data_IF_601678329319
#
_entry.id   IF_601678329319
#
_cell.length_a   1.000
_cell.length_b   1.000
_cell.length_c   1.000
_cell.angle_alpha   90.00
_cell.angle_beta   90.00
_cell.angle_gamma   90.00
#
_symmetry.space_group_name_H-M   'P 1'
#
loop_
_entity.id
_entity.type
_entity.pdbx_description
1 polymer ?
#
# COMPACT_ATOMS: atom_id res chain seq x y z
N UNK A 1 -18.48 19.73 -8.51
CA UNK A 1 -17.62 19.13 -8.17
C UNK A 1 -16.94 17.66 -8.20
N UNK A 2 -15.81 17.97 -9.02
CA UNK A 2 -15.61 16.04 -9.28
C UNK A 2 -14.92 15.59 -8.06
N UNK A 3 -15.04 14.29 -7.97
CA UNK A 3 -14.60 13.77 -6.76
C UNK A 3 -13.64 12.48 -7.25
N UNK A 4 -12.42 12.36 -6.48
CA UNK A 4 -11.36 11.62 -6.92
C UNK A 4 -11.13 10.16 -5.75
N UNK A 5 -11.61 9.30 -5.98
CA UNK A 5 -11.25 8.54 -4.09
C UNK A 5 -10.52 7.70 -5.08
N UNK A 6 -9.00 7.58 -4.09
CA UNK A 6 -7.70 6.46 -4.35
C UNK A 6 -7.00 5.75 -3.04
N UNK A 7 -6.43 4.57 -3.65
CA UNK A 7 -5.59 4.05 -2.84
C UNK A 7 -4.42 5.05 -2.44
N UNK A 8 -4.03 4.51 -1.04
CA UNK A 8 -2.49 5.95 -0.27
C UNK A 8 -1.74 5.74 -0.59
N UNK A 9 -1.17 4.72 -1.51
CA UNK A 9 0.16 4.34 -2.24
C UNK A 9 0.71 5.09 -3.08
N UNK A 10 2.13 5.03 -3.73
CA UNK A 10 2.30 5.53 -4.74
C UNK A 10 1.65 5.66 -6.03
N UNK A 11 0.79 3.85 -6.63
CA UNK A 11 0.27 3.84 -7.57
C UNK A 11 -1.07 4.52 -7.81
N UNK A 12 -1.65 4.07 -6.18
CA UNK A 12 -3.58 5.59 -6.41
C UNK A 12 -3.07 6.48 -6.29
N UNK A 13 -1.64 7.31 -5.70
CA UNK A 13 -1.26 9.15 -6.07
C UNK A 13 -0.79 9.08 -6.85
N UNK A 14 -0.23 8.28 -8.05
CA UNK A 14 0.38 8.71 -9.09
C UNK A 14 -1.05 8.71 -10.11
N UNK A 15 -1.86 7.19 -10.36
CA UNK A 15 -3.01 7.00 -11.10
C UNK A 15 -4.04 8.07 -10.82
N UNK A 16 -3.93 8.90 -10.05
CA UNK A 16 -5.15 10.48 -9.36
C UNK A 16 -4.22 11.25 -9.89
N UNK A 17 -2.84 11.49 -10.09
CA UNK A 17 -1.96 13.16 -10.89
C UNK A 17 -2.40 12.49 -12.45
N UNK A 18 -1.88 11.50 -12.75
CA UNK A 18 -2.45 11.00 -14.53
C UNK A 18 -3.85 11.35 -14.46
N UNK A 19 -5.03 10.92 -13.74
CA UNK A 19 -6.22 11.25 -14.12
C UNK A 19 -6.44 12.71 -14.33
N UNK A 20 -6.05 13.62 -13.52
CA UNK A 20 -6.48 15.09 -13.39
C UNK A 20 -5.78 16.14 -14.43
N UNK A 21 -4.45 15.22 -14.96
CA UNK A 21 -3.92 15.92 -15.80
C UNK A 21 -4.49 15.69 -17.24
N UNK A 22 -4.68 14.26 -17.48
CA UNK A 22 -5.25 13.78 -18.78
C UNK A 22 -6.44 14.52 -18.25
N UNK A 23 -8.04 14.42 -17.83
CA UNK A 23 -9.09 15.16 -17.98
C UNK A 23 -9.15 16.86 -17.59
N UNK A 24 -8.35 17.38 -17.17
CA UNK A 24 -7.96 18.69 -16.89
C UNK A 24 -9.47 19.22 -16.02
N UNK A 25 -9.75 18.64 -15.21
CA UNK A 25 -11.48 19.45 -14.56
C UNK A 25 -11.04 20.24 -13.65
N UNK A 26 -12.15 21.38 -13.87
CA UNK A 26 -12.00 22.80 -13.71
C UNK A 26 -12.39 22.73 -11.96
N UNK A 27 -12.69 21.74 -11.17
CA UNK A 27 -12.76 21.55 -9.67
C UNK A 27 -13.01 20.35 -9.08
N UNK A 28 -12.00 19.72 -8.60
CA UNK A 28 -11.69 18.07 -8.02
C UNK A 28 -11.58 18.23 -6.34
N UNK A 29 -12.30 17.23 -5.79
CA UNK A 29 -11.96 16.81 -4.28
C UNK A 29 -11.58 15.78 -4.20
N UNK A 30 -10.15 15.24 -3.52
CA UNK A 30 -9.23 14.44 -3.71
C UNK A 30 -9.48 14.27 -2.15
N UNK A 31 -9.58 12.57 -2.14
CA UNK A 31 -9.96 11.67 -0.71
C UNK A 31 -9.02 10.44 -0.93
N UNK A 32 -9.04 9.76 -0.19
CA UNK A 32 -7.90 8.59 0.25
C UNK A 32 -8.77 7.33 1.45
N UNK A 33 -9.20 6.15 1.04
CA UNK A 33 -9.28 5.71 2.41
C UNK A 33 -8.74 5.65 3.56
N UNK A 34 -9.86 5.65 4.31
CA UNK A 34 -8.91 4.89 5.89
C UNK A 34 -7.12 4.01 5.75
N UNK A 35 -6.32 4.39 5.68
CA UNK A 35 -5.04 3.83 5.61
C UNK A 35 -5.34 2.20 6.50
N UNK A 36 -5.30 1.09 5.57
CA UNK A 36 -5.47 -0.17 5.69
C UNK A 36 -6.57 -0.30 5.97
N UNK A 37 -7.38 -0.15 5.62
CA UNK A 37 -9.28 -0.56 4.84
C UNK A 37 -9.43 -0.22 3.73
N UNK A 38 -10.19 -0.80 3.61
CA UNK A 38 -10.91 -1.51 1.92
C UNK A 38 -12.01 -1.02 1.83
N UNK A 39 -12.62 0.10 2.67
CA UNK A 39 -13.71 0.71 2.59
C UNK A 39 -14.23 2.41 1.96
N UNK A 40 -15.10 2.16 1.84
CA UNK A 40 -15.58 3.99 1.65
C UNK A 40 -16.00 4.31 3.50
N UNK A 41 -15.50 4.81 4.33
CA UNK A 41 -16.20 5.93 5.72
C UNK A 41 -16.63 6.78 5.40
N UNK A 42 -17.41 7.20 6.23
CA UNK A 42 -18.82 8.41 6.50
C UNK A 42 -18.11 9.75 5.53
N UNK A 43 -16.83 10.19 6.09
CA UNK A 43 -16.23 10.95 4.96
C UNK A 43 -16.43 10.97 3.32
N UNK A 44 -16.01 10.05 3.13
CA UNK A 44 -16.15 9.48 1.34
C UNK A 44 -17.42 9.15 0.84
N UNK A 45 -18.58 8.52 1.76
CA UNK A 45 -19.69 8.94 1.85
C UNK A 45 -20.31 10.25 1.47
N UNK A 46 -19.94 11.08 2.83
CA UNK A 46 -20.97 12.80 2.62
C UNK A 46 -19.72 13.32 1.42
N UNK A 47 -18.97 12.96 1.11
CA UNK A 47 -18.66 13.81 -0.27
C UNK A 47 -18.55 13.40 -1.75
N UNK A 48 -19.37 11.52 -1.46
CA UNK A 48 -19.93 11.33 -2.84
C UNK A 48 -21.48 11.55 -3.06
N UNK A 49 -22.16 11.93 -1.97
CA UNK A 49 -23.70 12.41 -1.87
C UNK A 49 -23.69 14.20 -2.84
N UNK A 50 -22.09 14.74 -2.44
CA UNK A 50 -22.32 16.08 -2.84
C UNK A 50 -21.32 16.50 -4.40
N UNK A 51 -20.90 14.96 -5.02
CA UNK A 51 -20.43 14.78 -6.04
C UNK A 51 -21.24 14.73 -7.61
N UNK A 52 -20.22 15.87 -8.28
CA UNK A 52 -21.35 15.77 -9.45
C UNK A 52 -21.29 14.39 -10.37
N UNK A 53 -19.83 14.01 -9.87
CA UNK A 53 -18.96 12.69 -10.62
C UNK A 53 -18.19 11.97 -10.09
N UNK A 54 -17.69 10.70 -9.73
CA UNK A 54 -17.05 9.99 -8.83
C UNK A 54 -15.72 9.60 -9.72
N UNK A 55 -14.23 9.16 -9.54
CA UNK A 55 -13.73 8.89 -10.03
C UNK A 55 -12.86 7.73 -8.80
N UNK A 56 -13.12 6.25 -9.02
CA UNK A 56 -12.34 5.81 -8.10
C UNK A 56 -11.14 5.02 -8.75
N UNK A 57 -10.25 4.81 -8.23
CA UNK A 57 -8.72 4.94 -8.97
C UNK A 57 -7.90 3.83 -7.74
N UNK A 58 -7.63 2.69 -8.23
CA UNK A 58 -6.28 1.47 -8.20
C UNK A 58 -6.96 1.39 -6.27
N UNK A 59 -8.23 1.26 -6.15
CA UNK A 59 -8.66 1.08 -5.21
C UNK A 59 -10.27 0.04 -5.01
N UNK A 60 -9.15 -1.31 -4.91
CA UNK A 60 -10.48 -2.68 -4.66
C UNK A 60 -11.40 -3.18 -3.91
N UNK A 61 -12.65 -2.39 -4.33
CA UNK A 61 -13.63 -1.95 -3.44
C UNK A 61 -14.93 -2.06 -4.54
N UNK A 62 -15.33 -3.30 -5.27
CA UNK A 62 -16.14 -3.17 -6.18
C UNK A 62 -17.41 -3.09 -5.21
N UNK A 63 -17.46 -3.76 -3.76
CA UNK A 63 -18.74 -3.77 -2.97
C UNK A 63 -19.41 -2.22 -2.79
N UNK A 64 -18.40 -1.32 -2.61
CA UNK A 64 -18.81 0.00 -2.27
C UNK A 64 -19.01 0.68 -3.20
N UNK A 65 -18.31 0.75 -4.58
CA UNK A 65 -19.02 1.50 -5.85
C UNK A 65 -20.18 0.80 -6.47
N UNK A 66 -20.74 -0.62 -6.09
CA UNK A 66 -22.02 -0.95 -6.30
C UNK A 66 -23.05 -0.38 -5.64
N UNK A 67 -22.99 0.39 -4.92
CA UNK A 67 -23.56 1.08 -3.98
C UNK A 67 -23.82 2.78 -4.65
N UNK A 68 -23.03 3.16 -5.17
CA UNK A 68 -23.38 4.83 -5.21
C UNK A 68 -24.39 5.13 -6.50
N UNK A 69 -24.52 6.54 -6.39
CA UNK A 69 -25.90 6.59 -7.16
C UNK A 69 -25.35 8.10 -8.03
N UNK A 70 -24.64 8.26 -8.53
CA UNK A 70 -23.58 8.76 -8.96
C UNK A 70 -22.66 8.27 -10.25
N UNK A 71 -22.47 9.19 -11.23
CA UNK A 71 -21.98 8.28 -12.21
C UNK A 71 -20.68 8.60 -11.89
N UNK A 72 -19.71 7.42 -11.87
CA UNK A 72 -18.64 6.90 -11.64
C UNK A 72 -17.54 6.29 -12.87
N UNK A 73 -16.17 6.92 -12.70
CA UNK A 73 -15.59 6.14 -13.22
C UNK A 73 -14.28 5.43 -12.08
N UNK A 74 -14.57 3.78 -12.62
CA UNK A 74 -13.26 3.16 -11.48
C UNK A 74 -12.67 2.34 -12.30
N UNK A 75 -11.25 2.55 -12.11
CA UNK A 75 -10.11 2.30 -12.60
C UNK A 75 -9.37 1.40 -12.03
N UNK A 76 -8.91 0.36 -12.24
CA UNK A 76 -8.17 -0.56 -11.20
C UNK A 76 -7.67 -1.96 -12.03
N UNK A 77 -6.64 -2.21 -11.37
CA UNK A 77 -6.20 -3.48 -12.15
C UNK A 77 -5.77 -4.83 -11.53
N UNK A 78 -6.69 -4.87 -10.06
CA UNK A 78 -6.76 -5.84 -9.28
C UNK A 78 -8.01 -6.63 -9.51
N UNK A 79 -7.80 -8.17 -9.20
CA UNK A 79 -8.87 -9.16 -9.50
C UNK A 79 -10.15 -9.08 -8.95
N UNK A 80 -11.31 -8.50 -9.38
CA UNK A 80 -12.21 -8.61 -8.73
C UNK A 80 -13.69 -8.63 -9.56
N UNK A 81 -14.66 -8.99 -9.28
CA UNK A 81 -15.91 -9.18 -10.01
C UNK A 81 -16.61 -8.04 -10.83
N UNK A 82 -17.22 -8.29 -11.82
CA UNK A 82 -17.58 -7.29 -12.47
C UNK A 82 -18.82 -6.53 -11.89
N UNK A 83 -18.87 -4.62 -11.96
CA UNK A 83 -19.84 -4.17 -11.39
C UNK A 83 -21.06 -4.00 -12.28
N UNK A 84 -22.27 -4.43 -11.43
CA UNK A 84 -24.04 -4.45 -12.22
C UNK A 84 -24.34 -2.99 -12.55
N UNK A 85 -23.80 -2.57 -11.32
CA UNK A 85 -24.30 -0.57 -10.91
C UNK A 85 -24.30 0.37 -12.92
N UNK A 86 -25.02 0.38 -12.98
CA UNK A 86 -24.90 1.05 -14.57
C UNK A 86 -24.65 2.62 -14.76
N UNK A 87 -24.71 3.03 -13.81
CA UNK A 87 -23.74 4.36 -13.29
C UNK A 87 -22.23 4.50 -13.08
N UNK A 88 -21.85 3.13 -13.63
CA UNK A 88 -20.26 2.54 -13.23
C UNK A 88 -19.96 2.25 -14.80
N UNK A 89 -18.67 3.28 -14.93
CA UNK A 89 -17.76 2.59 -15.76
C UNK A 89 -16.79 1.82 -15.19
N UNK A 90 -16.62 0.66 -15.34
CA UNK A 90 -15.51 0.05 -15.00
C UNK A 90 -14.28 -0.36 -15.82
N UNK A 91 -13.05 0.04 -15.60
CA UNK A 91 -11.81 -0.14 -16.50
C UNK A 91 -11.23 -0.76 -15.81
N UNK A 92 -11.28 -1.83 -15.59
CA UNK A 92 -10.17 -3.00 -15.35
C UNK A 92 -9.51 -4.20 -16.06
N UNK A 93 -8.60 -4.41 -16.38
CA UNK A 93 -8.39 -5.75 -16.86
C UNK A 93 -7.81 -6.90 -17.05
N UNK A 94 -8.11 -7.05 -15.75
CA UNK A 94 -8.45 -8.55 -14.96
C UNK A 94 -9.52 -9.41 -15.15
N UNK A 95 -10.76 -8.34 -15.80
CA UNK A 95 -12.14 -8.84 -16.09
C UNK A 95 -12.10 -9.57 -17.56
N UNK A 96 -10.35 -9.41 -18.10
CA UNK A 96 -10.57 -9.84 -19.31
C UNK A 96 -9.04 -10.70 -19.13
N UNK A 97 -9.07 -11.37 -18.03
CA UNK A 97 -7.86 -12.59 -17.50
C UNK A 97 -6.82 -11.68 -17.93
N UNK A 98 -6.77 -10.55 -17.96
CA UNK A 98 -5.11 -9.59 -18.05
C UNK A 98 -4.35 -9.36 -17.00
N UNK A 99 -2.91 -9.94 -17.06
CA UNK A 99 -2.41 -8.98 -15.98
C UNK A 99 -1.87 -7.67 -16.07
N UNK A 100 -1.94 -6.71 -14.89
CA UNK A 100 -1.14 -5.63 -15.01
C UNK A 100 -0.57 -5.19 -13.93
N UNK A 101 0.49 -4.36 -14.63
CA UNK A 101 1.55 -3.91 -12.99
C UNK A 101 0.97 -3.03 -12.63
N UNK A 102 0.04 -2.31 -12.62
CA UNK A 102 -0.20 -1.17 -11.54
C UNK A 102 -1.20 -0.54 -12.71
N UNK A 103 -2.02 0.00 -11.77
CA UNK A 103 -2.67 0.95 -11.57
C UNK A 103 -2.87 1.88 -12.78
N UNK A 104 -1.91 2.68 -12.24
CA UNK A 104 -1.16 4.34 -13.25
C UNK A 104 -0.91 3.78 -14.81
N UNK A 105 -0.49 2.44 -14.96
CA UNK A 105 -0.50 1.82 -16.43
C UNK A 105 -1.74 1.50 -17.07
N UNK A 106 -2.92 1.21 -16.23
CA UNK A 106 -3.97 1.28 -16.83
C UNK A 106 -4.42 2.60 -17.22
N UNK A 107 -4.18 3.72 -16.17
CA UNK A 107 -5.12 4.91 -16.43
C UNK A 107 -4.39 5.61 -17.79
N UNK A 108 -2.56 5.29 -17.70
CA UNK A 108 -1.91 5.67 -18.90
C UNK A 108 -2.79 5.21 -20.01
N UNK A 109 -2.57 3.79 -20.29
CA UNK A 109 -3.25 3.61 -21.60
C UNK A 109 -4.61 3.63 -21.92
N UNK A 110 -5.46 4.12 -21.22
CA UNK A 110 -6.90 4.77 -20.94
C UNK A 110 -6.79 5.99 -21.91
N UNK A 111 -5.93 6.99 -21.12
CA UNK A 111 -6.29 8.01 -21.55
C UNK A 111 -4.74 8.79 -22.67
N UNK A 112 -4.08 7.88 -23.09
CA UNK A 112 -2.83 7.65 -24.08
C UNK A 112 -1.87 8.71 -23.26
N UNK A 113 -1.87 8.60 -21.67
CA UNK A 113 -0.84 9.93 -21.03
C UNK A 113 0.09 9.04 -20.38
N UNK A 114 1.39 8.79 -20.89
CA UNK A 114 2.36 8.30 -20.17
C UNK A 114 3.51 9.30 -19.75
N UNK A 115 3.96 9.27 -18.51
CA UNK A 115 5.23 10.16 -18.17
C UNK A 115 5.78 9.08 -16.87
N UNK A 116 6.46 9.61 -16.45
CA UNK A 116 7.06 9.48 -14.99
C UNK A 116 5.91 8.83 -13.94
N UNK A 117 5.36 9.04 -13.77
CA UNK A 117 4.10 8.88 -13.10
C UNK A 117 3.88 7.60 -13.20
N UNK A 118 3.10 7.17 -14.67
CA UNK A 118 3.33 6.38 -15.13
C UNK A 118 3.89 4.98 -14.62
N UNK A 119 5.24 5.16 -14.70
CA UNK A 119 6.15 4.78 -14.05
C UNK A 119 6.91 4.11 -12.74
N UNK A 120 6.71 5.48 -12.00
CA UNK A 120 6.40 5.68 -10.19
C UNK A 120 5.39 4.55 -10.08
N UNK A 121 3.87 4.67 -10.08
CA UNK A 121 3.01 3.59 -9.76
C UNK A 121 2.92 1.98 -10.05
N UNK A 122 3.87 1.97 -11.26
CA UNK A 122 4.47 0.55 -11.49
C UNK A 122 5.90 0.19 -10.76
N UNK A 123 6.92 0.94 -10.34
CA UNK A 123 7.43 0.78 -8.76
C UNK A 123 6.75 0.49 -7.47
N UNK A 124 6.25 1.16 -7.52
CA UNK A 124 5.31 1.56 -6.18
C UNK A 124 4.87 -0.22 -5.81
N UNK A 125 4.15 -0.78 -7.15
CA UNK A 125 3.05 -1.71 -6.57
C UNK A 125 4.35 -3.11 -6.54
N UNK A 126 4.82 -3.04 -7.79
CA UNK A 126 5.25 -4.17 -8.00
C UNK A 126 7.13 -4.48 -7.95
N UNK A 127 7.86 -2.91 -7.50
CA UNK A 127 9.26 -3.12 -6.99
C UNK A 127 10.01 -3.18 -7.85
N UNK A 128 11.62 -3.43 -7.72
CA UNK A 128 12.37 -3.95 -8.55
C UNK A 128 11.98 -4.47 -9.83
N UNK A 129 11.15 -5.47 -9.40
CA UNK A 129 10.68 -6.05 -11.40
C UNK A 129 9.88 -5.29 -12.29
N UNK A 130 9.58 -3.67 -11.94
CA UNK A 130 9.39 -2.81 -12.54
C UNK A 130 10.17 -2.60 -13.80
N UNK A 131 11.33 -2.70 -12.98
CA UNK A 131 12.62 -2.66 -14.41
C UNK A 131 12.66 -3.33 -14.75
N UNK A 132 11.98 -4.34 -14.88
CA UNK A 132 11.88 -5.31 -16.33
C UNK A 132 11.20 -5.15 -17.41
N UNK A 133 9.68 -3.93 -17.54
CA UNK A 133 9.37 -4.13 -18.47
C UNK A 133 9.99 -2.35 -19.15
N UNK A 134 9.80 -2.63 -20.66
CA UNK A 134 10.89 -1.58 -21.19
C UNK A 134 9.57 -0.35 -21.14
N UNK A 135 8.65 -0.34 -21.18
CA UNK A 135 7.89 1.04 -20.89
C UNK A 135 8.63 1.84 -19.50
N UNK A 136 8.86 1.04 -18.60
CA UNK A 136 8.70 1.88 -17.18
C UNK A 136 10.35 2.46 -17.43
N UNK A 137 11.24 1.24 -17.81
CA UNK A 137 12.82 2.23 -18.19
C UNK A 137 12.69 3.51 -18.79
N UNK A 138 12.03 3.30 -20.12
CA UNK A 138 11.78 4.17 -21.17
C UNK A 138 11.42 5.61 -20.64
N UNK A 139 10.12 5.27 -19.88
CA UNK A 139 9.83 6.89 -19.19
C UNK A 139 10.30 7.29 -18.06
N UNK A 140 11.25 6.36 -17.21
CA UNK A 140 12.39 7.24 -16.26
C UNK A 140 13.49 7.66 -17.17
N UNK A 141 14.34 6.91 -17.79
CA UNK A 141 15.05 7.91 -19.00
C UNK A 141 14.88 8.95 -19.70
N UNK A 142 13.60 9.25 -19.71
CA UNK A 142 12.82 10.98 -20.66
C UNK A 142 13.05 11.48 -19.44
N UNK A 143 12.80 11.18 -18.30
CA UNK A 143 12.67 12.17 -17.02
C UNK A 143 14.20 12.39 -16.48
N UNK A 144 15.25 11.52 -17.13
CA UNK A 144 16.53 11.33 -16.88
C UNK A 144 16.91 10.99 -15.04
N UNK A 145 15.85 10.07 -14.75
CA UNK A 145 15.63 9.11 -13.57
C UNK A 145 16.51 7.98 -13.66
N UNK A 146 17.55 7.96 -12.96
CA UNK A 146 17.84 6.51 -12.30
C UNK A 146 16.85 5.38 -11.28
N UNK A 147 17.58 4.30 -11.34
CA UNK A 147 16.50 3.20 -11.00
C UNK A 147 16.66 3.53 -9.49
N UNK A 148 17.49 4.03 -8.50
CA UNK A 148 17.58 4.42 -7.39
C UNK A 148 16.65 5.38 -6.69
N UNK A 149 16.70 6.34 -8.00
CA UNK A 149 16.14 7.93 -7.74
C UNK A 149 14.44 7.50 -7.78
N UNK A 150 14.05 6.48 -8.41
CA UNK A 150 12.84 5.76 -8.79
C UNK A 150 12.12 5.24 -7.57
N UNK A 151 12.96 4.32 -6.77
CA UNK A 151 13.00 3.44 -6.00
C UNK A 151 12.83 4.79 -4.44
N UNK A 152 14.05 5.64 -4.62
CA UNK A 152 13.44 6.54 -3.31
C UNK A 152 12.49 7.85 -3.73
N UNK A 153 12.29 8.16 -4.63
CA UNK A 153 10.51 8.72 -5.04
C UNK A 153 9.40 7.73 -4.43
N UNK A 154 9.09 6.63 -4.69
CA UNK A 154 8.45 5.90 -4.37
C UNK A 154 8.11 5.70 -2.68
N UNK A 155 9.74 5.77 -2.40
CA UNK A 155 9.74 5.81 -0.58
C UNK A 155 8.81 7.13 -0.27
N UNK A 156 9.21 7.89 -0.84
CA UNK A 156 9.08 9.33 -0.33
C UNK A 156 7.53 9.35 -0.34
N UNK A 157 6.69 9.21 -1.74
CA UNK A 157 5.13 8.97 -1.62
C UNK A 157 4.66 8.43 -0.76
N UNK A 158 5.14 7.22 -0.30
CA UNK A 158 4.46 6.03 0.54
C UNK A 158 4.98 6.65 1.95
N UNK A 159 5.92 7.78 2.16
CA UNK A 159 6.27 8.09 3.48
C UNK A 159 4.86 8.54 4.24
N UNK A 160 4.16 9.10 3.59
CA UNK A 160 2.70 9.37 4.27
C UNK A 160 1.45 8.58 4.55
N UNK A 161 1.38 7.47 4.01
CA UNK A 161 0.47 6.67 4.33
C UNK A 161 1.02 5.48 5.17
N UNK A 162 2.50 5.22 5.37
CA UNK A 162 3.01 4.53 6.21
C UNK A 162 3.46 5.85 7.25
N UNK A 163 3.48 6.94 7.70
CA UNK A 163 3.53 7.84 8.63
C UNK A 163 1.68 7.52 9.50
N UNK A 164 0.70 6.87 8.44
CA UNK A 164 -0.82 7.09 8.85
C UNK A 164 -1.57 8.37 8.90
N UNK A 165 -0.64 9.19 7.79
CA UNK A 165 -1.50 10.60 7.75
C UNK A 165 -2.04 10.38 6.56
N UNK A 166 -3.12 10.25 6.73
CA UNK A 166 -4.30 10.50 5.91
C UNK A 166 -4.08 11.80 4.80
N UNK A 167 -4.37 12.90 5.40
CA UNK A 167 -4.23 14.21 4.85
C UNK A 167 -2.69 14.15 4.22
N UNK A 168 -1.64 14.17 4.50
CA UNK A 168 -0.52 13.70 3.84
C UNK A 168 -0.82 13.10 2.39
N UNK A 169 -1.40 12.11 2.44
CA UNK A 169 -1.73 11.07 1.38
C UNK A 169 -2.66 12.15 0.22
N UNK A 170 -3.60 12.62 1.07
CA UNK A 170 -4.24 13.67 -0.11
C UNK A 170 -3.89 15.04 -0.65
N UNK A 171 -2.55 15.71 0.11
CA UNK A 171 -2.52 16.11 -0.13
C UNK A 171 -0.73 16.40 -1.29
N UNK A 172 -0.68 15.24 -0.75
CA UNK A 172 0.21 14.14 -2.13
C UNK A 172 -0.24 14.36 -3.71
N UNK A 173 -1.24 14.36 -4.19
CA UNK A 173 -1.66 14.46 -5.05
C UNK A 173 -1.21 15.83 -5.72
N UNK A 174 -1.63 17.20 -4.64
CA UNK A 174 -1.26 18.72 -4.95
C UNK A 174 0.57 18.41 -5.25
N UNK A 175 1.19 17.95 -4.33
CA UNK A 175 2.46 18.38 -4.42
C UNK A 175 2.85 17.67 -5.40
N UNK A 176 2.63 16.52 -6.59
CA UNK A 176 3.02 15.85 -7.24
C UNK A 176 2.54 16.44 -9.04
N UNK A 177 1.41 17.63 -8.39
CA UNK A 177 0.87 17.88 -9.68
C UNK A 177 1.36 20.04 -9.69
N UNK A 178 2.26 20.44 -8.62
CA UNK A 178 2.88 21.38 -8.91
C UNK A 178 4.60 21.23 -8.76
N UNK A 179 4.90 20.50 -8.67
CA UNK A 179 6.95 20.05 -8.57
C UNK A 179 6.94 19.16 -10.13
N UNK A 180 8.32 19.73 -10.74
CA UNK A 180 8.78 18.22 -11.93
C UNK A 180 9.49 17.49 -10.88
N UNK A 181 9.25 16.11 -11.28
CA UNK A 181 9.15 15.07 -10.38
C UNK A 181 10.59 14.32 -9.78
N UNK A 182 11.54 15.16 -10.24
CA UNK A 182 13.30 15.65 -9.97
C UNK A 182 13.24 15.95 -8.35
N UNK A 183 12.32 17.42 -8.82
CA UNK A 183 12.27 18.06 -7.34
C UNK A 183 12.04 17.51 -5.86
N UNK A 184 10.67 16.13 -6.10
CA UNK A 184 10.35 15.69 -5.07
C UNK A 184 11.71 14.99 -4.37
N UNK A 185 12.50 14.55 -5.23
CA UNK A 185 13.87 13.96 -4.06
C UNK A 185 14.40 15.11 -3.07
N UNK A 186 14.74 15.80 -3.47
CA UNK A 186 14.83 16.98 -1.81
C UNK A 186 13.41 17.69 -1.24
N UNK A 187 12.32 17.44 -1.67
CA UNK A 187 10.76 17.16 -0.80
C UNK A 187 10.59 17.60 0.51
N UNK A 188 11.34 18.96 1.48
CA UNK A 188 11.75 18.56 2.72
C UNK A 188 10.73 17.60 3.27
N UNK A 189 9.58 17.87 3.45
CA UNK A 189 8.25 17.06 4.26
C UNK A 189 8.90 15.58 4.34
N UNK A 190 8.56 15.55 2.84
CA UNK A 190 8.99 13.93 2.45
C UNK A 190 9.89 13.33 2.65
N UNK A 191 10.71 14.14 2.74
CA UNK A 191 12.68 13.92 3.14
C UNK A 191 12.91 13.19 4.53
N UNK A 192 12.10 14.43 5.60
CA UNK A 192 12.11 14.06 6.81
C UNK A 192 10.98 13.05 7.56
N UNK A 193 9.57 12.71 6.20
CA UNK A 193 9.30 11.71 6.66
C UNK A 193 9.48 10.39 6.85
N UNK A 194 10.13 10.14 5.61
CA UNK A 194 11.16 8.96 5.37
C UNK A 194 12.41 8.21 5.81
N UNK A 195 13.27 9.89 6.42
CA UNK A 195 14.14 9.57 7.03
C UNK A 195 13.21 9.23 9.05
N UNK A 196 12.52 9.61 9.41
CA UNK A 196 12.11 9.33 10.54
C UNK A 196 11.52 8.02 10.61
N UNK A 197 10.76 7.38 9.26
CA UNK A 197 10.39 6.12 8.82
C UNK A 197 11.64 5.14 8.48
N UNK A 198 12.55 5.32 8.26
CA UNK A 198 13.88 4.76 8.46
C UNK A 198 14.62 4.56 9.96
N UNK A 199 14.83 5.64 10.13
CA UNK A 199 15.43 5.43 12.03
C UNK A 199 14.34 4.77 12.96
N UNK A 200 12.88 4.85 12.58
CA UNK A 200 12.52 3.60 13.35
C UNK A 200 12.58 2.16 12.76
N UNK A 201 12.73 1.76 11.89
CA UNK A 201 12.82 0.24 10.79
C UNK A 201 14.48 -0.13 11.61
N UNK A 202 15.69 0.56 11.53
CA UNK A 202 17.08 0.18 12.08
C UNK A 202 16.61 0.27 13.20
N UNK A 203 15.74 0.89 14.33
CA UNK A 203 15.87 1.27 15.98
C UNK A 203 14.86 0.04 16.12
N UNK A 204 13.85 -0.53 15.71
CA UNK A 204 13.25 -1.89 15.61
C UNK A 204 14.11 -2.80 15.56
N UNK A 205 15.47 -2.89 13.95
CA UNK A 205 15.97 -4.24 14.19
C UNK A 205 17.16 -4.27 14.68
N UNK A 206 17.25 -3.27 15.50
CA UNK A 206 18.57 -3.35 16.23
C UNK A 206 18.34 -4.05 18.21
N UNK A 207 16.91 -4.07 17.76
CA UNK A 207 16.35 -4.96 19.45
C UNK A 207 16.51 -5.75 19.08
N UNK A 208 16.63 -7.29 17.94
CA UNK A 208 16.68 -8.37 18.11
C UNK A 208 17.22 -9.23 18.78
N UNK A 209 16.67 -10.23 18.82
CA UNK A 209 16.58 -11.93 19.51
C UNK A 209 16.56 -12.55 18.76
N UNK A 210 17.72 -14.03 18.48
CA UNK A 210 17.64 -14.92 17.67
C UNK A 210 17.22 -15.82 18.12
N UNK A 211 16.31 -16.92 17.99
CA UNK A 211 15.71 -18.18 18.55
C UNK A 211 15.98 -19.25 17.19
N UNK A 212 16.53 -20.22 17.22
CA UNK A 212 16.57 -21.37 16.16
C UNK A 212 16.80 -20.89 14.73
N UNK A 213 17.64 -19.52 13.97
CA UNK A 213 17.42 -19.00 13.38
C UNK A 213 16.16 -18.01 12.73
N UNK A 214 15.25 -17.93 13.42
CA UNK A 214 14.30 -16.74 13.62
C UNK A 214 14.38 -15.32 14.68
N UNK A 215 13.99 -14.71 13.78
CA UNK A 215 14.43 -13.06 14.69
C UNK A 215 13.37 -13.19 15.33
N UNK A 216 13.19 -12.42 16.32
CA UNK A 216 12.41 -12.05 16.85
C UNK A 216 12.22 -10.22 17.63
N UNK A 217 11.70 -9.57 17.52
CA UNK A 217 12.12 -8.80 17.46
C UNK A 217 10.36 -7.30 18.29
N UNK A 218 10.75 -6.69 19.18
CA UNK A 218 9.75 -6.08 20.11
C UNK A 218 10.00 -4.48 19.93
N UNK A 219 8.81 -3.60 19.30
CA UNK A 219 9.41 -2.71 19.13
C UNK A 219 7.87 -1.23 19.46
N UNK A 220 7.89 -0.30 19.59
CA UNK A 220 7.07 0.56 19.84
C UNK A 220 7.42 1.55 18.30
N UNK A 221 6.07 1.78 17.65
CA UNK A 221 6.65 2.79 16.70
C UNK A 221 4.81 3.32 16.42
N UNK A 222 4.70 4.42 15.65
CA UNK A 222 3.42 4.89 15.44
C UNK A 222 2.98 4.73 13.73
N UNK A 223 4.09 3.97 13.50
CA UNK A 223 4.13 4.10 12.01
C UNK A 223 4.09 3.07 11.73
N UNK A 224 3.34 2.74 10.74
CA UNK A 224 3.13 0.96 9.90
C UNK A 224 4.05 0.63 9.35
N UNK A 225 5.04 0.16 9.75
CA UNK A 225 6.24 -0.42 9.37
C UNK A 225 6.80 -2.10 9.86
N UNK A 226 5.23 -2.25 10.26
CA UNK A 226 5.77 -3.80 11.13
C UNK A 226 6.11 -4.84 10.01
N UNK A 227 5.27 -5.00 8.98
CA UNK A 227 6.29 -5.97 8.00
C UNK A 227 7.42 -5.43 7.10
N UNK A 228 7.58 -4.08 7.17
CA UNK A 228 8.73 -3.60 6.39
C UNK A 228 10.09 -3.81 7.93
N UNK A 229 9.91 -4.37 8.53
CA UNK A 229 10.10 -4.62 10.15
C UNK A 229 11.50 -6.19 9.70
N UNK A 230 9.96 -6.82 9.13
CA UNK A 230 10.04 -8.32 9.36
C UNK A 230 10.61 -8.84 8.02
N UNK A 231 10.12 -8.08 6.94
CA UNK A 231 10.83 -8.24 5.62
C UNK A 231 12.29 -8.04 5.50
N UNK A 232 13.10 -6.92 6.67
CA UNK A 232 14.27 -6.87 6.50
C UNK A 232 15.31 -7.91 6.63
N UNK A 233 14.44 -8.26 7.93
CA UNK A 233 14.94 -9.56 8.69
C UNK A 233 14.79 -10.52 7.78
N UNK A 234 13.97 -10.78 6.99
CA UNK A 234 14.13 -12.48 6.02
C UNK A 234 15.03 -11.95 4.95
N UNK A 235 14.71 -10.99 4.59
CA UNK A 235 15.41 -10.57 2.95
C UNK A 235 16.68 -10.23 2.74
N UNK A 236 17.10 -9.40 3.66
CA UNK A 236 18.39 -8.38 4.10
C UNK A 236 19.13 -8.89 4.73
N UNK A 237 18.75 -9.73 6.13
CA UNK A 237 19.76 -10.44 7.18
C UNK A 237 19.72 -11.31 7.26
N UNK A 238 18.86 -12.68 6.12
CA UNK A 238 18.97 -13.83 6.69
C UNK A 238 18.48 -14.54 6.96
N UNK A 239 17.60 -14.08 7.94
CA UNK A 239 16.99 -15.04 8.87
C UNK A 239 15.85 -16.08 7.99
N UNK A 240 15.28 -17.30 9.11
CA UNK A 240 14.29 -18.22 8.43
C UNK A 240 13.13 -17.71 8.28
N UNK A 241 13.24 -16.85 9.33
CA UNK A 241 11.71 -16.24 9.81
C UNK A 241 11.97 -14.98 10.47
N UNK A 242 10.68 -14.26 10.53
CA UNK A 242 10.83 -12.95 11.18
C UNK A 242 9.64 -12.97 12.06
N UNK A 243 9.45 -12.97 13.89
CA UNK A 243 8.69 -12.52 14.86
C UNK A 243 8.89 -11.14 15.12
N UNK A 244 7.78 -9.82 14.73
CA UNK A 244 7.86 -8.38 14.72
C UNK A 244 6.38 -8.10 15.40
N UNK A 245 7.03 -7.60 16.19
CA UNK A 245 5.79 -7.15 17.74
C UNK A 245 5.73 -5.24 17.54
N UNK A 246 4.78 -4.60 17.71
CA UNK A 246 4.40 -3.26 17.37
C UNK A 246 3.25 -3.55 18.99
N UNK A 247 4.01 -2.75 19.84
CA UNK A 247 3.32 -2.96 21.31
C UNK A 247 2.18 -1.79 21.53
N UNK A 248 2.33 -1.06 20.55
CA UNK A 248 1.61 0.54 20.45
C UNK A 248 1.63 0.64 19.36
N UNK A 249 0.47 0.42 18.23
CA UNK A 249 -0.16 1.10 16.77
C UNK A 249 -1.71 1.75 17.33
N UNK A 250 -1.02 2.54 17.66
CA UNK A 250 -2.40 4.22 17.76
C UNK A 250 -3.34 3.43 18.66
N UNK A 251 -2.91 3.09 19.95
CA UNK A 251 -3.73 1.90 20.80
C UNK A 251 -4.03 0.50 21.13
N UNK A 252 -3.54 -0.13 19.86
CA UNK A 252 -3.89 -1.66 19.36
C UNK A 252 -2.24 -2.22 19.29
N UNK A 253 -2.32 -3.21 19.51
CA UNK A 253 -0.68 -3.87 19.45
C UNK A 253 -1.06 -4.82 17.72
N UNK A 254 0.47 -5.01 17.15
CA UNK A 254 0.57 -5.56 16.03
C UNK A 254 1.61 -6.72 15.87
N UNK A 255 1.08 -8.23 15.28
CA UNK A 255 1.81 -8.98 14.84
C UNK A 255 2.43 -9.24 14.09
N UNK A 256 2.99 -9.30 13.54
CA UNK A 256 3.64 -9.77 12.24
C UNK A 256 4.79 -10.69 11.62
N UNK A 257 4.10 -12.44 11.73
CA UNK A 257 4.76 -12.85 11.36
C UNK A 257 5.22 -13.69 9.86
N UNK A 258 6.53 -13.57 9.64
CA UNK A 258 7.25 -13.94 7.94
C UNK A 258 8.14 -14.55 8.28
N UNK A 259 7.67 -15.65 7.19
CA UNK A 259 8.88 -16.85 7.33
C UNK A 259 9.48 -17.31 5.78
N UNK A 260 10.90 -17.61 5.62
CA UNK A 260 11.13 -18.12 4.42
C UNK A 260 10.32 -18.75 3.72
N UNK A 261 10.61 -18.93 2.20
CA UNK A 261 10.01 -19.56 1.51
C UNK A 261 10.39 -20.79 1.65
N UNK A 262 11.53 -21.98 2.05
CA UNK A 262 12.16 -22.77 2.42
C UNK A 262 10.82 -23.17 3.83
N UNK A 263 10.88 -22.53 4.82
CA UNK A 263 10.24 -22.57 6.14
C UNK A 263 8.72 -22.76 5.89
N UNK A 264 8.06 -22.25 4.57
CA UNK A 264 6.79 -22.07 3.99
C UNK A 264 6.40 -23.43 3.58
N UNK A 265 7.36 -24.22 3.55
CA UNK A 265 7.24 -26.03 3.05
C UNK A 265 6.95 -26.70 4.15
N UNK A 266 7.21 -26.25 5.46
CA UNK A 266 7.36 -27.10 6.54
C UNK A 266 6.24 -26.48 7.75
N UNK A 267 6.03 -24.93 7.72
CA UNK A 267 5.02 -24.61 8.65
C UNK A 267 3.73 -24.08 7.16
N UNK A 268 2.63 -24.22 8.20
CA UNK A 268 1.45 -24.28 7.89
C UNK A 268 0.72 -22.99 8.12
N UNK A 269 1.00 -21.70 7.36
CA UNK A 269 0.86 -20.67 7.95
C UNK A 269 -1.03 -20.24 8.26
N UNK A 270 -1.70 -21.08 7.03
CA UNK A 270 -3.15 -21.16 7.20
C UNK A 270 -3.54 -22.02 8.59
N UNK A 271 -2.96 -22.94 9.04
CA UNK A 271 -3.13 -23.05 9.85
C UNK A 271 -3.27 -22.44 11.55
N UNK A 272 -1.79 -21.51 11.69
CA UNK A 272 -1.30 -20.67 12.64
C UNK A 272 -2.15 -19.29 12.29
N UNK A 273 -2.85 -19.02 11.44
CA UNK A 273 -3.55 -17.57 11.06
C UNK A 273 -4.78 -17.92 11.61
N UNK A 274 -5.56 -19.66 11.26
CA UNK A 274 -6.75 -19.92 11.94
C UNK A 274 -6.85 -19.75 13.56
N UNK A 275 -5.54 -20.24 14.04
CA UNK A 275 -5.51 -20.06 15.61
C UNK A 275 -5.33 -19.01 16.39
N UNK A 276 -4.76 -17.82 15.39
CA UNK A 276 -4.57 -17.00 15.81
C UNK A 276 -5.71 -15.83 15.46
N UNK A 277 -6.87 -16.11 14.79
CA UNK A 277 -8.18 -15.83 14.83
C UNK A 277 -9.14 -16.20 15.67
N UNK A 278 -9.33 -17.51 16.35
CA UNK A 278 -9.69 -18.12 16.92
C UNK A 278 -9.89 -17.33 18.66
N UNK A 279 -8.91 -16.36 19.05
CA UNK A 279 -8.91 -15.04 19.72
C UNK A 279 -9.35 -14.41 20.15
N UNK A 280 -10.27 -14.02 18.88
CA UNK A 280 -10.55 -13.06 18.40
C UNK A 280 -10.17 -11.71 17.72
N UNK A 281 -8.70 -11.92 17.55
CA UNK A 281 -7.93 -10.70 16.46
C UNK A 281 -8.29 -10.67 15.13
N UNK A 282 -7.90 -9.85 14.81
CA UNK A 282 -7.76 -9.22 13.28
C UNK A 282 -6.94 -9.79 12.77
N UNK A 283 -6.58 -10.98 12.32
CA UNK A 283 -5.40 -11.82 11.31
C UNK A 283 -5.64 -12.68 10.29
N UNK A 284 -5.06 -12.50 9.35
CA UNK A 284 -4.88 -12.65 8.18
C UNK A 284 -3.57 -12.81 7.37
N UNK A 285 -3.57 -12.86 5.91
CA UNK A 285 -2.27 -13.25 5.79
C UNK A 285 -2.06 -13.84 4.26
N UNK A 286 -0.98 -14.49 4.06
CA UNK A 286 -0.82 -15.41 2.69
C UNK A 286 0.18 -16.54 3.15
N UNK A 287 0.76 -17.55 2.43
CA UNK A 287 1.36 -18.62 2.14
C UNK A 287 2.76 -18.82 3.22
N UNK A 288 3.27 -17.27 3.43
CA UNK A 288 4.84 -16.99 3.89
C UNK A 288 4.44 -15.88 5.40
N UNK A 289 3.07 -15.53 5.77
CA UNK A 289 3.20 -14.52 6.16
C UNK A 289 1.41 -14.50 6.78
N UNK A 290 1.88 -14.16 8.19
CA UNK A 290 0.50 -13.71 9.27
C UNK A 290 0.61 -12.35 9.30
N UNK A 291 -0.42 -11.51 9.46
CA UNK A 291 -0.09 -10.55 10.24
C UNK A 291 -1.38 -10.33 10.86
N UNK A 292 -1.32 -9.60 12.02
CA UNK A 292 -2.75 -9.77 13.48
C UNK A 292 -2.16 -8.37 13.66
N UNK A 293 -3.72 -7.63 13.99
CA UNK A 293 -4.02 -6.43 14.84
C UNK A 293 -5.11 -6.57 15.89
N UNK A 294 -4.47 -6.57 17.04
CA UNK A 294 -5.25 -7.00 18.79
C UNK A 294 -5.37 -6.07 19.65
N UNK A 295 -5.96 -5.96 20.88
CA UNK A 295 -6.18 -5.12 21.65
C UNK A 295 -4.60 -6.02 22.22
N UNK A 296 -4.27 -4.49 22.99
CA UNK A 296 -3.19 -4.93 23.72
C UNK A 296 -2.96 -6.29 24.72
N UNK A 297 -3.98 -6.45 25.06
CA UNK A 297 -3.85 -7.68 26.55
C UNK A 297 -3.76 -8.82 25.15
N UNK A 298 -4.19 -9.12 24.45
CA UNK A 298 -4.49 -9.84 23.42
C UNK A 298 -2.88 -10.47 22.62
N UNK A 299 -1.76 -9.39 22.81
CA UNK A 299 -0.90 -9.76 21.81
C UNK A 299 0.17 -10.84 22.25
N UNK A 300 0.44 -11.37 24.15
CA UNK A 300 0.63 -12.12 24.78
C UNK A 300 0.12 -13.61 24.24
N UNK A 301 -0.60 -14.05 23.85
CA UNK A 301 -1.52 -14.77 23.67
C UNK A 301 -1.41 -15.47 22.23
N UNK A 302 -1.38 -14.31 21.22
CA UNK A 302 -1.37 -14.72 19.64
C UNK A 302 0.27 -15.26 19.61
N UNK A 303 1.14 -14.46 20.13
CA UNK A 303 2.39 -14.80 20.46
C UNK A 303 3.00 -16.28 20.77
N UNK A 304 2.06 -16.77 21.87
CA UNK A 304 2.37 -17.84 22.28
C UNK A 304 2.21 -19.35 21.21
N UNK A 305 1.04 -18.85 20.26
CA UNK A 305 0.59 -19.44 19.45
C UNK A 305 1.77 -19.66 18.15
N UNK A 306 2.50 -18.35 18.08
CA UNK A 306 3.31 -18.24 16.57
C UNK A 306 4.77 -18.70 17.22
N UNK A 307 4.93 -18.68 19.11
CA UNK A 307 6.21 -19.38 19.30
C UNK A 307 6.51 -21.13 19.01
N UNK A 308 5.06 -21.71 18.89
CA UNK A 308 5.42 -22.85 19.03
C UNK A 308 5.62 -23.59 17.40
N UNK A 309 5.98 -22.09 16.39
CA UNK A 309 6.76 -22.51 15.48
C UNK A 309 8.03 -22.11 15.11
N UNK A 310 8.65 -21.84 15.98
CA UNK A 310 10.18 -21.26 16.31
C UNK A 310 11.19 -22.74 16.62
N UNK A 311 10.61 -23.57 16.53
CA UNK A 311 11.48 -24.76 16.70
C UNK A 311 12.13 -25.52 15.48
#
# INVERSE_FOLDING_TARGET
MNLIVHHWDTDGVTSSALLVRALSPEEFTNITAPIGEFRFDERIWDAIEKAKRLYVLDFNVPDEVEMVKVETLFIDHHAQRRIKNPLVEQVNPSLEGKHYPSCSLVVSERFGLFNAWTALGAVGDIGEKAFELETVRKLLEREGLSREEALRLVELIDSNYIAVDREAVEEALRVLLSHEVKELLEYGPWVKKAEAIREAIEGAVSGVEERNGFAIVEFESPFNIISKVARKLVWELGYRGAVAINGNFHGKAQLYFRISGEEAERINMAEVIERVRSLGTNAGGKREVLGCVCERDKIEDALKIVEEYLG
#
